data_IF_521119459078
#
_entry.id   IF_521119459078
#
_cell.length_a   1.000
_cell.length_b   1.000
_cell.length_c   1.000
_cell.angle_alpha   90.00
_cell.angle_beta   90.00
_cell.angle_gamma   90.00
#
_symmetry.space_group_name_H-M   'P 1'
#
loop_
_entity.id
_entity.type
_entity.pdbx_description
1 polymer ?
#
# COMPACT_ATOMS: atom_id res chain seq x y z
N UNK A 1 -59.42 -15.67 -4.54
CA UNK A 1 -57.86 -15.90 -4.44
C UNK A 1 -57.24 -14.17 -3.93
N UNK A 2 -58.07 -14.25 -2.31
CA UNK A 2 -57.82 -13.51 -1.51
C UNK A 2 -57.14 -13.41 -0.47
N UNK A 3 -55.95 -13.75 -0.10
CA UNK A 3 -55.29 -13.76 1.22
C UNK A 3 -53.84 -13.05 0.77
N UNK A 4 -53.54 -12.06 1.22
CA UNK A 4 -52.63 -11.80 2.12
C UNK A 4 -51.10 -11.66 1.24
N UNK A 5 -50.33 -10.88 0.08
CA UNK A 5 -50.36 -9.01 0.65
C UNK A 5 -49.80 -8.46 1.53
N UNK A 6 -49.39 -9.09 2.80
CA UNK A 6 -49.06 -9.04 4.02
C UNK A 6 -47.92 -9.50 4.34
N UNK A 7 -47.20 -9.79 3.47
CA UNK A 7 -45.25 -10.22 4.19
C UNK A 7 -44.44 -9.59 3.14
N UNK A 8 -44.78 -8.01 2.59
CA UNK A 8 -43.80 -7.22 2.51
C UNK A 8 -43.37 -6.23 2.77
N UNK A 9 -43.71 -5.91 3.41
CA UNK A 9 -43.89 -4.56 4.63
C UNK A 9 -43.31 -4.55 5.74
N UNK A 10 -42.39 -5.36 6.38
CA UNK A 10 -41.96 -5.54 7.33
C UNK A 10 -40.18 -5.91 7.39
N UNK A 11 -39.78 -5.99 6.75
CA UNK A 11 -38.35 -6.04 6.39
C UNK A 11 -37.61 -5.07 5.35
N UNK A 12 -37.06 -4.10 4.74
CA UNK A 12 -36.32 -2.83 4.73
C UNK A 12 -34.82 -3.73 3.86
N UNK A 13 -34.56 -4.67 3.48
CA UNK A 13 -34.20 -5.20 2.75
C UNK A 13 -34.38 -5.39 1.09
N UNK A 14 -33.45 -4.23 1.31
CA UNK A 14 -32.95 -3.96 0.15
C UNK A 14 -32.15 -4.78 -0.86
N UNK A 15 -31.96 -4.88 -2.05
CA UNK A 15 -32.38 -6.03 -3.29
C UNK A 15 -30.89 -6.35 -2.85
N UNK A 16 -29.87 -7.23 -3.00
CA UNK A 16 -28.19 -7.22 -2.33
C UNK A 16 -27.72 -7.02 -4.28
N UNK A 17 -27.64 -5.79 -4.33
CA UNK A 17 -26.84 -5.58 -5.50
C UNK A 17 -25.85 -5.56 -5.58
N UNK A 18 -24.61 -5.82 -5.40
CA UNK A 18 -23.54 -5.83 -5.19
C UNK A 18 -22.72 -5.95 -3.65
N UNK A 19 -23.13 -6.83 -3.02
CA UNK A 19 -21.67 -7.89 -2.08
C UNK A 19 -20.67 -7.96 -3.58
N UNK A 20 -19.73 -7.43 -3.44
CA UNK A 20 -18.35 -7.44 -3.34
C UNK A 20 -18.24 -8.01 -2.10
N UNK A 21 -18.08 -9.41 -2.17
CA UNK A 21 -17.54 -10.44 -1.08
C UNK A 21 -16.14 -10.16 -1.41
N UNK A 22 -15.30 -9.53 -0.12
CA UNK A 22 -13.81 -9.09 -0.39
C UNK A 22 -13.79 -10.22 -0.28
N UNK A 23 -13.12 -11.77 -0.59
CA UNK A 23 -13.04 -12.76 0.22
C UNK A 23 -12.27 -12.79 0.71
N UNK A 24 -11.99 -13.18 1.97
CA UNK A 24 -10.25 -13.57 3.31
C UNK A 24 -9.58 -13.59 2.15
N UNK A 25 -9.34 -12.04 1.79
CA UNK A 25 -7.47 -12.57 1.08
C UNK A 25 -6.89 -13.51 1.49
N UNK A 26 -6.39 -14.36 1.15
CA UNK A 26 -5.19 -15.30 1.45
C UNK A 26 -3.97 -14.40 1.72
N UNK A 27 -3.91 -13.65 2.73
CA UNK A 27 -2.81 -12.53 3.36
C UNK A 27 -1.55 -13.85 3.04
N UNK A 28 -1.54 -14.54 3.65
CA UNK A 28 0.46 -14.98 3.69
C UNK A 28 0.75 -15.81 1.55
N UNK A 29 -0.66 -16.03 1.06
CA UNK A 29 -0.62 -15.80 -0.50
C UNK A 29 0.04 -14.65 -1.32
N UNK A 30 -1.03 -13.54 -0.64
CA UNK A 30 -0.36 -12.34 -1.26
C UNK A 30 0.45 -11.79 -0.84
N UNK A 31 1.03 -11.70 0.14
CA UNK A 31 3.06 -11.68 0.65
C UNK A 31 3.71 -12.47 -0.52
N UNK A 32 3.74 -13.44 -0.59
CA UNK A 32 4.52 -14.69 -1.01
C UNK A 32 4.75 -13.93 -3.09
N UNK A 33 3.19 -13.37 -3.40
CA UNK A 33 3.27 -13.01 -4.44
C UNK A 33 3.97 -11.69 -4.66
N UNK A 34 3.58 -10.47 -4.03
CA UNK A 34 4.27 -9.40 -4.02
C UNK A 34 6.02 -9.20 -3.95
N UNK A 35 6.17 -10.52 -2.60
CA UNK A 35 8.22 -10.28 -2.23
C UNK A 35 8.13 -10.75 -3.45
N UNK A 36 7.61 -12.14 -4.25
CA UNK A 36 8.26 -12.86 -5.46
C UNK A 36 8.46 -11.65 -6.60
N UNK A 37 7.35 -10.58 -6.98
CA UNK A 37 7.11 -9.75 -8.02
C UNK A 37 8.15 -8.62 -7.69
N UNK A 38 8.72 -8.04 -6.59
CA UNK A 38 9.69 -7.23 -7.03
C UNK A 38 10.64 -8.29 -6.58
N UNK A 39 10.99 -9.19 -6.70
CA UNK A 39 12.11 -10.14 -6.63
C UNK A 39 13.01 -9.66 -8.05
N UNK A 40 11.72 -10.29 -8.90
CA UNK A 40 11.50 -10.03 -9.95
C UNK A 40 11.62 -8.38 -11.03
N UNK A 41 11.76 -7.44 -10.62
CA UNK A 41 11.61 -6.30 -10.94
C UNK A 41 10.15 -5.55 -11.13
N UNK A 42 8.81 -6.26 -10.92
CA UNK A 42 7.99 -5.87 -11.76
C UNK A 42 7.18 -4.48 -11.44
N UNK A 43 6.81 -3.65 -12.07
CA UNK A 43 6.42 -2.22 -11.97
C UNK A 43 5.66 -2.54 -10.61
N UNK A 44 5.58 -1.98 -9.84
CA UNK A 44 4.63 -1.98 -8.47
C UNK A 44 3.31 -1.78 -9.26
N UNK A 45 2.82 -0.65 -9.61
CA UNK A 45 1.33 -0.47 -10.44
C UNK A 45 1.27 -1.81 -11.21
N UNK A 46 1.89 -2.61 -11.90
CA UNK A 46 1.52 -3.95 -12.32
C UNK A 46 1.11 -4.84 -11.04
N UNK A 47 2.12 -5.09 -10.02
CA UNK A 47 1.44 -5.73 -8.88
C UNK A 47 0.38 -5.39 -8.35
N UNK A 48 0.10 -4.04 -8.29
CA UNK A 48 -1.55 -3.71 -7.61
C UNK A 48 -2.50 -4.35 -8.63
N UNK A 49 -2.30 -3.96 -10.08
CA UNK A 49 -3.45 -4.42 -10.82
C UNK A 49 -3.33 -6.21 -10.82
N UNK A 50 -2.34 -6.95 -10.65
CA UNK A 50 -2.59 -8.24 -11.25
C UNK A 50 -3.49 -8.73 -9.90
N UNK A 51 -3.27 -8.36 -8.33
CA UNK A 51 -4.38 -7.91 -7.34
C UNK A 51 -5.14 -7.40 -6.85
N UNK A 52 -5.61 -7.13 -7.88
CA UNK A 52 -6.73 -6.09 -7.75
C UNK A 52 -6.97 -5.10 -6.22
N UNK A 53 -5.54 -4.71 -6.00
CA UNK A 53 -5.03 -3.73 -4.97
C UNK A 53 -5.39 -1.87 -5.53
N UNK A 54 -5.44 -1.12 -4.58
CA UNK A 54 -5.03 0.01 -5.05
C UNK A 54 -3.78 0.34 -5.03
N UNK A 55 -2.87 1.56 -5.25
CA UNK A 55 -1.60 1.60 -5.03
C UNK A 55 -1.23 1.76 -3.63
N UNK A 56 -2.59 2.60 -2.51
CA UNK A 56 -2.09 2.35 -0.96
C UNK A 56 -2.22 1.29 -0.37
N UNK A 57 -2.92 0.41 -1.04
CA UNK A 57 -3.14 -0.80 -0.45
C UNK A 57 -1.88 -1.78 -0.88
N UNK A 58 -1.31 -1.74 -2.32
CA UNK A 58 -0.01 -2.24 -2.09
C UNK A 58 1.27 -2.24 -1.05
N UNK A 59 1.45 -0.48 -1.42
CA UNK A 59 2.26 0.06 -0.17
C UNK A 59 2.07 -0.54 1.01
N UNK A 60 1.04 -0.60 1.78
CA UNK A 60 0.36 -0.85 3.21
C UNK A 60 0.82 -2.69 2.90
N UNK A 61 0.59 -3.05 2.38
CA UNK A 61 1.31 -4.53 2.73
C UNK A 61 2.72 -4.96 2.35
N UNK A 62 3.13 -4.01 1.21
CA UNK A 62 5.08 -3.74 1.72
C UNK A 62 5.85 -3.43 2.74
N UNK A 63 5.07 -2.23 3.35
CA UNK A 63 5.15 -2.22 4.76
C UNK A 63 5.13 -3.25 5.76
N UNK A 64 3.88 -3.70 5.93
CA UNK A 64 3.49 -5.04 6.49
C UNK A 64 4.66 -6.43 6.41
N UNK A 65 5.22 -6.55 5.13
CA UNK A 65 5.58 -7.45 4.80
C UNK A 65 7.37 -6.74 5.59
N UNK A 66 8.04 -5.62 5.43
CA UNK A 66 9.21 -5.08 6.28
C UNK A 66 9.17 -5.20 7.04
N UNK A 67 7.99 -4.64 7.92
CA UNK A 67 7.40 -4.89 9.68
C UNK A 67 7.97 -6.32 10.44
N UNK A 68 7.40 -7.53 9.04
CA UNK A 68 7.90 -9.11 9.14
C UNK A 68 9.22 -9.39 9.46
N UNK A 69 10.27 -8.82 8.61
CA UNK A 69 11.94 -8.83 8.68
C UNK A 69 11.99 -9.25 8.04
N UNK A 70 11.16 -8.79 6.67
CA UNK A 70 11.30 -9.49 5.48
C UNK A 70 12.15 -8.55 4.68
N UNK A 71 13.10 -8.47 4.24
CA UNK A 71 14.28 -7.65 2.75
C UNK A 71 13.46 -7.70 1.88
N UNK A 72 12.83 -6.19 1.19
CA UNK A 72 12.94 -6.21 0.12
C UNK A 72 13.75 -4.91 -1.13
N UNK A 73 13.76 -4.81 -2.05
CA UNK A 73 14.47 -3.98 -2.36
C UNK A 73 13.60 -3.56 -3.66
N UNK A 74 13.03 -2.08 -3.79
CA UNK A 74 12.12 -1.80 -4.82
C UNK A 74 12.76 -0.50 -5.54
N UNK A 75 14.43 -0.15 -5.20
CA UNK A 75 14.72 0.65 -5.87
C UNK A 75 14.85 0.79 -7.10
N UNK A 76 14.98 -0.20 -7.62
CA UNK A 76 14.34 -0.48 -9.63
C UNK A 76 13.61 0.68 -9.96
N UNK A 77 12.22 0.49 -8.77
CA UNK A 77 10.75 1.52 -9.33
C UNK A 77 11.00 3.00 -8.98
N UNK A 78 11.97 3.34 -7.10
CA UNK A 78 12.03 4.74 -6.91
C UNK A 78 12.64 4.99 -7.85
N UNK A 79 13.97 4.34 -8.27
CA UNK A 79 15.03 5.36 -9.47
C UNK A 79 14.22 5.94 -10.41
N UNK A 80 13.28 4.77 -11.13
CA UNK A 80 12.53 5.50 -12.17
C UNK A 80 11.39 6.29 -12.39
N UNK A 81 10.77 6.18 -10.77
CA UNK A 81 9.81 7.49 -10.62
C UNK A 81 9.86 8.80 -9.68
N UNK A 82 11.11 8.58 -9.04
CA UNK A 82 11.23 9.72 -8.19
C UNK A 82 12.37 10.31 -8.87
N UNK A 83 12.65 11.43 -8.87
CA UNK A 83 13.90 12.55 -9.00
C UNK A 83 14.70 12.08 -7.91
N UNK A 84 16.11 12.34 -8.49
CA UNK A 84 17.46 11.83 -7.50
C UNK A 84 17.42 12.45 -6.44
N UNK A 85 17.51 14.07 -6.27
CA UNK A 85 17.30 15.18 -5.68
C UNK A 85 16.32 14.64 -4.23
N UNK A 86 15.34 14.61 -4.80
CA UNK A 86 13.97 14.49 -4.12
C UNK A 86 14.46 12.94 -3.45
N UNK A 87 15.00 12.07 -3.97
CA UNK A 87 15.76 10.80 -3.10
C UNK A 87 16.18 11.16 -2.14
N UNK A 88 17.15 11.56 -2.46
CA UNK A 88 18.64 12.30 -1.35
C UNK A 88 18.11 12.95 -0.24
N UNK A 89 16.95 14.22 -0.26
CA UNK A 89 16.35 14.68 0.73
C UNK A 89 15.81 14.37 1.34
N UNK A 90 15.00 13.11 1.33
CA UNK A 90 13.79 12.11 1.82
C UNK A 90 14.56 11.56 2.42
N UNK A 91 15.82 10.38 2.11
CA UNK A 91 16.57 9.57 2.58
C UNK A 91 17.37 10.40 3.58
N UNK A 92 17.86 11.36 3.32
CA UNK A 92 18.67 12.07 4.65
C UNK A 92 18.05 12.40 5.69
N UNK A 93 16.62 12.90 5.77
CA UNK A 93 15.47 13.45 6.56
C UNK A 93 14.68 12.33 7.53
N UNK A 94 15.25 10.70 6.43
CA UNK A 94 14.74 9.79 7.72
C UNK A 94 16.02 8.71 8.10
N UNK A 95 17.25 9.05 8.09
CA UNK A 95 18.78 9.09 8.05
C UNK A 95 18.82 10.14 10.05
N UNK A 96 18.25 11.07 10.19
CA UNK A 96 18.18 11.90 10.91
C UNK A 96 17.06 11.86 12.18
N UNK A 97 15.80 11.47 11.17
CA UNK A 97 14.54 11.55 12.49
C UNK A 97 14.81 10.47 13.01
N UNK A 98 14.03 11.02 14.29
CA UNK A 98 13.72 10.36 15.34
C UNK A 98 12.33 9.07 15.71
N UNK A 99 12.02 9.63 14.46
CA UNK A 99 10.45 8.57 14.26
C UNK A 99 10.46 8.61 12.46
N UNK A 100 10.22 7.56 12.46
CA UNK A 100 9.74 6.96 10.72
C UNK A 100 8.23 7.37 10.60
N UNK A 101 7.80 8.38 11.45
CA UNK A 101 6.19 8.33 10.83
C UNK A 101 5.88 9.36 9.44
N UNK A 102 5.03 8.85 8.86
CA UNK A 102 4.94 9.98 7.41
C UNK A 102 4.15 10.72 7.43
N UNK A 103 3.37 11.31 8.44
CA UNK A 103 2.63 12.38 8.50
C UNK A 103 3.90 13.61 9.09
N UNK A 104 5.27 13.43 10.35
CA UNK A 104 5.57 13.71 10.67
C UNK A 104 6.93 14.43 9.00
N UNK A 105 7.06 13.15 8.32
CA UNK A 105 7.71 13.29 7.04
C UNK A 105 7.26 14.43 6.50
N UNK A 106 5.64 14.77 6.29
CA UNK A 106 5.15 15.31 5.03
C UNK A 106 5.40 16.76 5.53
N UNK A 107 5.33 16.68 6.64
CA UNK A 107 4.96 18.04 7.23
C UNK A 107 6.57 18.93 7.54
N UNK A 108 7.27 18.07 7.72
CA UNK A 108 8.78 18.84 7.72
C UNK A 108 9.63 18.99 6.35
N UNK A 109 9.04 17.68 5.20
CA UNK A 109 9.61 18.13 4.05
C UNK A 109 8.88 19.23 3.24
N UNK A 110 7.42 19.28 3.46
CA UNK A 110 6.98 19.97 2.71
C UNK A 110 6.10 19.46 1.74
N UNK A 111 4.55 19.76 2.04
CA UNK A 111 3.18 19.00 1.69
C UNK A 111 3.38 19.07 0.00
N UNK A 112 3.37 20.43 -0.41
CA UNK A 112 3.55 20.47 -1.77
C UNK A 112 4.84 20.39 -3.06
N UNK A 113 6.15 19.65 -1.87
CA UNK A 113 7.40 19.06 -2.45
C UNK A 113 6.97 17.28 -3.09
N UNK A 114 6.88 16.97 -1.75
CA UNK A 114 6.39 15.69 -1.74
C UNK A 114 5.14 15.17 -1.85
N UNK A 115 4.76 13.99 -2.73
CA UNK A 115 3.58 13.38 -2.24
C UNK A 115 4.14 12.65 -1.36
N UNK A 116 2.68 11.91 -0.41
CA UNK A 116 2.80 10.77 0.44
C UNK A 116 3.00 9.39 0.16
N UNK A 117 2.95 9.38 -1.11
CA UNK A 117 3.58 8.11 -1.95
C UNK A 117 5.03 7.82 -1.99
N UNK A 118 5.53 9.24 -2.40
CA UNK A 118 7.12 9.29 -2.71
C UNK A 118 7.30 9.31 -1.06
N UNK A 119 7.21 9.95 -0.14
CA UNK A 119 7.30 9.66 1.08
C UNK A 119 7.43 8.50 1.97
N UNK A 120 6.46 7.46 1.31
CA UNK A 120 6.23 6.01 1.99
C UNK A 120 7.12 4.96 0.90
N UNK A 121 7.39 5.17 -0.56
CA UNK A 121 8.67 4.60 -1.20
C UNK A 121 9.84 4.99 -0.25
N UNK A 122 10.42 6.18 -0.13
CA UNK A 122 11.58 6.50 0.29
C UNK A 122 11.74 5.96 1.73
N UNK A 123 10.48 5.82 2.59
CA UNK A 123 10.69 5.03 4.21
C UNK A 123 10.82 3.90 3.84
N UNK A 124 10.38 2.90 2.77
CA UNK A 124 10.28 1.13 2.78
C UNK A 124 11.69 1.19 2.08
N UNK A 125 12.42 2.00 1.47
CA UNK A 125 13.66 1.61 0.94
C UNK A 125 14.62 2.10 2.06
N UNK A 126 14.30 2.77 2.65
CA UNK A 126 15.29 3.23 3.84
C UNK A 126 15.29 2.36 5.05
N UNK A 127 13.85 1.78 5.54
CA UNK A 127 13.60 0.37 6.46
C UNK A 127 14.35 -0.35 5.83
N UNK A 128 14.59 -0.75 4.84
CA UNK A 128 15.05 -1.88 4.27
C UNK A 128 16.42 -2.03 3.94
N UNK A 129 16.86 -0.87 3.82
CA UNK A 129 18.55 -0.91 4.12
C UNK A 129 19.22 -0.93 5.42
N UNK A 130 18.29 0.05 6.15
CA UNK A 130 18.52 0.21 7.74
C UNK A 130 18.34 -0.61 8.94
N UNK A 131 17.20 -1.42 8.48
CA UNK A 131 16.52 -2.38 9.56
C UNK A 131 17.51 -4.01 9.63
N UNK A 132 19.09 -3.66 9.35
CA UNK A 132 19.61 -5.00 9.64
C UNK A 132 20.79 -4.53 10.21
#
# INVERSE_FOLDING_TARGET
>A
INLIKNYVEENEITRPNDMVIKSVINKSGLKIYIIQSIDRKVPLEDIALAKNLSFDELLTEIEHIIASGTKIDISYYIDEYIDEYHQEEVYEYFRTAETDSVEKAREELGEEEFSEEDIRLMRIKFISEMGN
#
